data_IF_698858158199
#
_entry.id   IF_698858158199
#
_cell.length_a   1.000
_cell.length_b   1.000
_cell.length_c   1.000
_cell.angle_alpha   90.00
_cell.angle_beta   90.00
_cell.angle_gamma   90.00
#
_symmetry.space_group_name_H-M   'P 1'
#
loop_
_entity.id
_entity.type
_entity.pdbx_description
1 polymer ?
#
# COMPACT_ATOMS: atom_id res chain seq x y z
N UNK A 1 -7.68 -7.64 -5.66
CA UNK A 1 -7.02 -6.72 -5.04
C UNK A 1 -6.46 -6.48 -3.28
N UNK A 2 -7.08 -7.40 -2.30
CA UNK A 2 -7.45 -7.60 -1.14
C UNK A 2 -5.82 -8.56 -0.37
N UNK A 3 -5.22 -9.24 -1.10
CA UNK A 3 -4.20 -9.96 -1.07
C UNK A 3 -2.81 -9.13 -1.23
N UNK A 4 -2.73 -8.15 -1.88
CA UNK A 4 -0.89 -7.59 -1.69
C UNK A 4 -0.76 -7.77 -0.15
N UNK A 5 0.56 -7.50 -0.12
CA UNK A 5 1.82 -7.68 1.01
C UNK A 5 1.40 -6.46 1.69
N UNK A 6 1.52 -5.35 1.13
CA UNK A 6 1.25 -4.35 2.44
C UNK A 6 0.01 -3.83 1.97
N UNK A 7 -0.97 -3.00 3.20
CA UNK A 7 -2.91 -3.02 3.09
C UNK A 7 -2.33 -1.46 1.98
N UNK A 8 -1.55 -0.43 1.95
CA UNK A 8 -1.43 0.79 1.30
C UNK A 8 -0.99 0.49 -0.17
N UNK A 9 -0.62 -1.08 -0.34
CA UNK A 9 -0.29 -1.01 -1.61
C UNK A 9 -1.42 -1.52 -2.36
N UNK A 10 -2.34 -1.69 -1.73
CA UNK A 10 -4.01 -2.54 -2.43
C UNK A 10 -4.82 -1.30 -2.86
N UNK A 11 -4.48 -0.34 -3.80
CA UNK A 11 -5.04 0.67 -4.11
C UNK A 11 -4.85 0.63 -5.74
N UNK A 12 -6.03 0.76 -6.26
CA UNK A 12 -5.96 0.51 -7.97
C UNK A 12 -7.28 1.57 -8.12
N UNK A 13 -6.53 2.20 -9.65
CA UNK A 13 -6.90 3.65 -9.90
C UNK A 13 -7.21 3.35 -11.77
N UNK A 14 -8.18 3.62 -12.11
CA UNK A 14 -9.00 3.32 -13.78
C UNK A 14 -9.32 4.39 -14.40
N UNK A 15 -9.12 5.08 -15.33
CA UNK A 15 -10.43 5.67 -16.10
C UNK A 15 -11.62 5.20 -16.55
N UNK A 16 -12.45 6.07 -16.40
CA UNK A 16 -13.84 5.49 -17.01
C UNK A 16 -14.09 6.43 -18.72
N UNK A 17 -14.87 5.66 -18.66
CA UNK A 17 -15.17 5.87 -20.10
C UNK A 17 -15.90 7.53 -20.25
N UNK A 18 -16.16 8.34 -18.87
CA UNK A 18 -16.03 9.92 -19.09
C UNK A 18 -15.18 10.50 -18.92
N UNK A 19 -14.02 9.50 -18.99
CA UNK A 19 -12.44 10.69 -18.13
C UNK A 19 -12.52 10.62 -16.80
N UNK A 20 -13.35 9.93 -16.14
CA UNK A 20 -13.16 10.28 -14.79
C UNK A 20 -12.59 9.28 -13.86
N UNK A 21 -11.62 9.17 -12.58
CA UNK A 21 -10.37 8.61 -12.13
C UNK A 21 -11.57 7.59 -11.19
N UNK A 22 -11.37 6.20 -11.73
CA UNK A 22 -12.24 5.28 -10.98
C UNK A 22 -11.34 5.18 -9.56
N UNK A 23 -11.35 5.01 -8.20
CA UNK A 23 -10.36 4.58 -7.58
C UNK A 23 -10.53 3.18 -6.46
N UNK A 24 -10.27 2.55 -5.78
CA UNK A 24 -10.89 1.25 -5.03
C UNK A 24 -9.61 0.79 -4.65
N UNK A 25 -10.33 0.77 -2.89
CA UNK A 25 -9.12 0.16 -1.95
C UNK A 25 -10.19 -1.43 -1.32
N UNK A 26 -9.86 -2.49 -0.96
CA UNK A 26 -10.59 -3.04 -0.07
C UNK A 26 -10.30 -2.98 1.23
N UNK A 27 -9.38 -1.49 1.37
CA UNK A 27 -9.11 -1.59 3.01
C UNK A 27 -9.39 0.20 3.26
N UNK A 28 -9.62 1.08 2.46
CA UNK A 28 -10.39 2.32 2.63
C UNK A 28 -9.19 2.80 2.06
N UNK A 29 -8.96 4.29 1.91
CA UNK A 29 -7.81 5.00 2.23
C UNK A 29 -7.52 5.78 2.93
N UNK A 30 -7.58 5.98 4.34
CA UNK A 30 -6.91 6.50 5.33
C UNK A 30 -5.88 6.04 5.25
N UNK A 31 -5.29 5.09 5.54
CA UNK A 31 -3.97 4.61 5.77
C UNK A 31 -2.64 5.01 4.44
N UNK A 32 -3.23 5.36 3.52
CA UNK A 32 -2.69 5.57 2.40
C UNK A 32 -2.04 7.37 2.44
N UNK A 33 -3.14 8.02 3.24
CA UNK A 33 -2.91 9.52 4.32
C UNK A 33 -2.56 9.85 5.03
N UNK A 34 -2.14 8.39 5.84
CA UNK A 34 -1.41 8.51 7.01
C UNK A 34 0.34 8.77 6.79
N UNK A 35 0.45 8.13 5.82
CA UNK A 35 1.94 7.85 5.29
C UNK A 35 2.50 6.63 6.49
N UNK A 36 1.58 5.50 6.26
CA UNK A 36 1.82 4.05 6.75
C UNK A 36 2.21 3.45 5.31
N UNK A 37 3.22 2.20 6.45
CA UNK A 37 2.97 0.85 5.36
C UNK A 37 2.86 -0.62 6.11
N UNK A 38 1.77 -0.87 5.96
CA UNK A 38 1.84 -2.16 7.13
C UNK A 38 1.10 -3.37 6.38
N UNK A 39 1.70 -4.45 7.46
CA UNK A 39 1.54 -5.78 7.21
C UNK A 39 0.36 -5.96 6.81
N UNK A 40 0.09 -6.83 5.24
CA UNK A 40 -1.52 -7.45 5.52
C UNK A 40 -1.43 -8.35 6.30
N UNK A 41 -2.68 -8.94 6.93
CA UNK A 41 -3.08 -9.53 7.95
C UNK A 41 -3.88 -10.70 6.80
N UNK A 42 -4.70 -10.19 5.31
CA UNK A 42 -5.36 -11.29 4.87
C UNK A 42 -3.63 -11.82 3.99
N UNK A 43 -2.85 -11.52 3.83
CA UNK A 43 -1.86 -12.14 3.02
C UNK A 43 -0.32 -11.61 4.01
N UNK A 44 -0.08 -12.42 5.51
CA UNK A 44 1.17 -12.32 6.31
C UNK A 44 2.24 -13.31 6.01
N UNK A 45 2.51 -12.10 5.24
CA UNK A 45 4.18 -12.48 4.23
C UNK A 45 5.43 -11.41 5.25
N UNK A 46 5.60 -11.74 6.16
CA UNK A 46 6.77 -10.91 6.72
C UNK A 46 8.17 -10.84 6.26
N UNK A 47 8.64 -11.74 5.48
CA UNK A 47 9.87 -11.63 4.84
C UNK A 47 9.79 -11.01 3.73
N UNK A 48 8.37 -11.41 2.51
CA UNK A 48 8.61 -10.20 1.53
C UNK A 48 8.42 -8.97 1.50
N UNK A 49 7.61 -8.44 2.69
CA UNK A 49 7.18 -7.33 3.68
C UNK A 49 8.88 -6.47 3.66
N UNK A 50 9.39 -6.77 5.04
CA UNK A 50 10.73 -6.63 4.77
C UNK A 50 11.85 -6.64 4.07
N UNK A 51 11.67 -7.57 2.92
CA UNK A 51 12.64 -7.46 1.84
C UNK A 51 11.97 -6.58 0.79
N UNK A 52 11.10 -6.09 0.70
CA UNK A 52 10.48 -5.07 -0.43
C UNK A 52 10.34 -3.50 0.29
N UNK A 53 10.34 -3.56 1.61
CA UNK A 53 10.91 -2.07 2.61
C UNK A 53 12.37 -1.62 2.34
N UNK A 54 13.20 -2.43 2.29
CA UNK A 54 14.61 -2.39 1.90
C UNK A 54 15.18 -2.15 0.76
N UNK A 55 14.56 -3.24 -0.22
CA UNK A 55 14.91 -3.01 -2.20
C UNK A 55 14.19 -1.97 -2.36
N UNK A 56 13.18 -0.91 -1.85
CA UNK A 56 12.63 -0.19 -2.27
C UNK A 56 12.57 0.91 -2.05
N UNK A 57 13.79 0.85 -0.73
CA UNK A 57 14.17 2.18 -0.11
C UNK A 57 13.15 2.90 0.48
N UNK A 58 12.06 2.82 0.69
CA UNK A 58 10.39 3.57 0.96
C UNK A 58 10.75 4.60 1.89
N UNK A 59 12.06 4.24 3.21
CA UNK A 59 12.09 5.34 3.93
C UNK A 59 12.95 6.39 4.00
N UNK A 60 14.28 6.05 3.00
CA UNK A 60 15.03 6.84 2.13
C UNK A 60 14.41 7.71 1.13
N UNK A 61 13.39 7.31 0.05
CA UNK A 61 12.78 8.35 -0.41
C UNK A 61 11.47 9.00 -0.01
N UNK A 62 10.90 8.39 1.26
CA UNK A 62 10.05 9.25 2.27
C UNK A 62 10.12 9.59 2.96
N UNK A 63 11.18 10.28 3.86
CA UNK A 63 11.09 10.62 5.02
C UNK A 63 10.22 10.24 6.08
N UNK A 64 8.72 10.77 5.69
CA UNK A 64 7.86 10.76 6.81
C UNK A 64 7.11 9.39 6.83
N UNK A 65 7.42 8.45 5.87
CA UNK A 65 6.72 6.87 6.18
C UNK A 65 6.73 6.17 7.56
N UNK A 66 6.13 5.57 8.01
CA UNK A 66 6.12 4.95 9.27
C UNK A 66 5.64 3.71 9.25
N UNK A 67 6.74 2.44 9.08
CA UNK A 67 6.16 0.95 8.96
C UNK A 67 5.34 0.52 10.36
N UNK A 68 4.45 -0.25 9.94
CA UNK A 68 3.58 -0.66 11.25
C UNK A 68 3.61 -2.40 10.71
N UNK A 69 4.56 -3.26 11.51
CA UNK A 69 4.59 -4.64 11.45
C UNK A 69 3.40 -5.70 12.26
#
# INVERSE_FOLDING_TARGET
MSYWVEVETAVGAALSNTGDILLVSPFGFDTLFDFTVTINTKRPKPQDFNDRIVTKQWLEIWPRLVVNA
#
